data_IF_198644392831
#
_entry.id   IF_198644392831
#
_cell.length_a   1.000
_cell.length_b   1.000
_cell.length_c   1.000
_cell.angle_alpha   90.00
_cell.angle_beta   90.00
_cell.angle_gamma   90.00
#
_symmetry.space_group_name_H-M   'P 1'
#
loop_
_entity.id
_entity.type
_entity.pdbx_description
1 polymer ?
#
# COMPACT_ATOMS: atom_id res chain seq x y z
N UNK A 1 -1.90 3.82 -3.92
CA UNK A 1 -1.80 4.96 -5.14
C UNK A 1 -0.82 5.78 -4.80
N UNK A 2 -0.22 6.55 -5.77
CA UNK A 2 0.50 7.59 -6.05
C UNK A 2 0.24 8.38 -6.02
N UNK A 3 -0.06 9.79 -6.01
CA UNK A 3 -0.19 10.89 -6.36
C UNK A 3 -2.02 10.45 -7.14
N UNK A 4 -3.10 10.07 -5.94
CA UNK A 4 -4.55 9.36 -6.51
C UNK A 4 -4.25 8.91 -8.02
N UNK A 5 -2.87 8.21 -8.21
CA UNK A 5 -2.97 7.25 -9.49
C UNK A 5 -3.18 5.50 -8.95
N UNK A 6 -4.15 4.75 -9.00
CA UNK A 6 -4.09 3.37 -8.49
C UNK A 6 -2.49 2.56 -9.43
N UNK A 7 -2.16 1.94 -8.51
CA UNK A 7 -0.71 1.18 -9.25
C UNK A 7 -1.41 -0.14 -8.99
N UNK A 8 -2.29 -0.82 -8.48
CA UNK A 8 -2.26 -2.30 -7.68
C UNK A 8 -3.62 -2.27 -7.20
N UNK A 9 -4.30 -3.26 -7.43
CA UNK A 9 -5.92 -3.30 -7.35
C UNK A 9 -5.26 -4.97 -6.57
N UNK A 10 -5.41 -5.33 -5.37
CA UNK A 10 -6.00 -6.41 -4.66
C UNK A 10 -7.33 -6.81 -3.59
N UNK A 11 -7.83 -7.56 -4.84
CA UNK A 11 -9.03 -8.05 -4.29
C UNK A 11 -9.48 -9.03 -3.53
N UNK A 12 -10.38 -9.23 -2.55
CA UNK A 12 -10.50 -10.02 -1.61
C UNK A 12 -11.44 -11.43 -2.73
N UNK A 13 -10.43 -12.50 -2.77
CA UNK A 13 -11.07 -13.70 -3.91
C UNK A 13 -10.98 -14.48 -2.50
N UNK A 14 -11.67 -14.96 -1.22
CA UNK A 14 -11.51 -15.66 -0.07
C UNK A 14 -12.52 -16.50 -0.69
N UNK A 15 -13.17 -16.04 -1.53
CA UNK A 15 -14.40 -17.02 -1.91
C UNK A 15 -13.78 -18.04 -3.45
N UNK A 16 -12.60 -17.87 -4.15
CA UNK A 16 -11.50 -18.59 -4.69
C UNK A 16 -10.73 -19.02 -3.63
N UNK A 17 -11.07 -19.27 -2.57
CA UNK A 17 -9.69 -19.70 -1.89
C UNK A 17 -8.38 -19.13 -1.46
N UNK A 18 -8.30 -17.56 -2.07
CA UNK A 18 -7.09 -16.83 -1.67
C UNK A 18 -7.42 -16.12 -0.33
N UNK A 19 -5.83 -16.33 0.48
CA UNK A 19 -6.59 -15.62 1.61
C UNK A 19 -6.47 -14.02 1.56
N UNK A 20 -6.99 -13.26 2.25
CA UNK A 20 -7.09 -11.91 2.49
C UNK A 20 -7.02 -11.25 3.65
N UNK A 21 -6.19 -9.99 4.15
CA UNK A 21 -6.04 -9.44 5.11
C UNK A 21 -7.12 -8.96 5.65
N UNK A 22 -8.06 -9.69 6.20
CA UNK A 22 -9.57 -9.12 6.50
C UNK A 22 -9.46 -8.83 8.19
N UNK A 23 -9.49 -9.66 9.14
CA UNK A 23 -9.41 -10.25 10.29
C UNK A 23 -8.24 -10.13 11.51
N UNK A 24 -6.91 -9.52 11.33
CA UNK A 24 -5.77 -9.28 11.51
C UNK A 24 -5.75 -8.14 11.71
N UNK A 25 -5.48 -7.12 12.80
CA UNK A 25 -5.55 -5.78 12.93
C UNK A 25 -4.57 -5.40 12.39
N UNK A 26 -3.79 -4.30 11.86
CA UNK A 26 -2.82 -4.28 11.42
C UNK A 26 -1.74 -2.54 12.15
N UNK A 27 -0.88 -2.60 11.41
CA UNK A 27 -0.39 -0.86 12.12
C UNK A 27 0.78 -0.54 10.76
N UNK A 28 1.05 0.76 10.88
CA UNK A 28 1.40 1.75 9.90
C UNK A 28 2.90 1.65 10.73
N UNK A 29 3.86 1.15 9.64
CA UNK A 29 5.56 1.51 9.70
C UNK A 29 6.01 2.07 8.72
N UNK A 30 6.88 2.61 8.64
CA UNK A 30 7.95 3.09 7.94
C UNK A 30 9.12 2.89 8.70
N UNK A 31 10.27 2.50 7.74
CA UNK A 31 12.05 2.17 7.94
C UNK A 31 13.01 2.69 7.16
N UNK A 32 14.38 2.97 6.78
CA UNK A 32 15.15 3.09 6.48
C UNK A 32 16.18 2.16 6.53
N UNK A 33 16.33 0.97 5.81
CA UNK A 33 17.20 -0.16 5.87
C UNK A 33 18.06 -0.44 5.12
N UNK A 34 19.26 -1.24 5.24
CA UNK A 34 20.26 -2.12 3.85
C UNK A 34 19.94 -3.38 3.60
N UNK A 35 19.70 -3.43 2.70
CA UNK A 35 18.89 -4.63 2.02
C UNK A 35 19.77 -4.92 0.74
N UNK A 36 20.97 -5.20 0.89
CA UNK A 36 21.61 -5.29 -0.40
C UNK A 36 21.66 -6.67 -1.10
N UNK A 37 21.04 -7.40 -0.54
CA UNK A 37 21.04 -9.07 -0.68
C UNK A 37 20.15 -9.32 -1.82
N UNK A 38 18.91 -8.21 -2.26
CA UNK A 38 17.83 -8.11 -3.00
C UNK A 38 17.48 -6.77 -3.61
N UNK A 39 17.69 -5.55 -2.89
CA UNK A 39 17.10 -4.49 -3.48
C UNK A 39 17.43 -3.95 -4.93
N UNK A 40 18.56 -3.81 -4.91
CA UNK A 40 19.06 -3.11 -6.20
C UNK A 40 19.60 -4.04 -7.05
N UNK A 41 18.96 -3.78 -8.55
CA UNK A 41 19.03 -5.29 -9.47
C UNK A 41 19.26 -6.54 -9.11
N UNK A 42 18.12 -7.08 -8.46
CA UNK A 42 18.54 -7.92 -7.35
C UNK A 42 19.74 -8.42 -6.94
N UNK A 43 20.07 -7.52 -6.08
CA UNK A 43 21.10 -7.81 -5.28
C UNK A 43 22.42 -7.28 -5.92
N UNK A 44 22.83 -7.40 -7.16
CA UNK A 44 23.94 -7.56 -7.86
C UNK A 44 24.72 -6.02 -7.46
N UNK A 45 23.89 -5.17 -7.46
CA UNK A 45 24.42 -3.96 -6.88
C UNK A 45 24.44 -3.00 -5.10
N UNK A 46 25.47 -3.35 -4.59
CA UNK A 46 25.52 -3.30 -2.78
C UNK A 46 25.56 -1.12 -2.52
N UNK A 47 25.22 -1.21 -1.44
CA UNK A 47 25.45 -0.10 -0.79
C UNK A 47 26.62 0.88 -0.94
N UNK A 48 26.65 1.48 -1.06
CA UNK A 48 28.06 2.52 -0.93
C UNK A 48 28.18 3.57 -0.07
N UNK A 49 28.41 3.13 1.08
CA UNK A 49 28.90 3.64 2.34
C UNK A 49 29.34 5.15 2.30
N UNK A 50 30.07 5.29 1.52
CA UNK A 50 30.87 6.51 0.92
C UNK A 50 30.00 7.51 1.20
N UNK A 51 28.75 7.45 0.55
CA UNK A 51 27.74 8.20 0.35
C UNK A 51 26.47 8.70 1.62
N UNK A 52 27.42 8.06 2.36
CA UNK A 52 26.50 8.05 3.60
C UNK A 52 26.14 9.61 4.43
N UNK A 53 25.16 9.93 4.84
CA UNK A 53 23.99 9.33 5.32
C UNK A 53 23.31 9.39 4.21
N UNK A 54 22.76 8.25 4.17
CA UNK A 54 20.83 7.77 3.37
C UNK A 54 20.17 8.63 4.33
N UNK A 55 18.76 10.17 3.97
CA UNK A 55 18.19 10.17 4.65
C UNK A 55 17.03 10.13 3.65
N UNK A 56 15.45 9.76 4.61
CA UNK A 56 14.14 9.78 4.34
C UNK A 56 13.54 10.78 4.79
N UNK A 57 12.89 11.84 4.26
CA UNK A 57 11.62 12.63 4.82
C UNK A 57 10.56 12.18 4.80
N UNK A 58 9.53 12.55 5.60
CA UNK A 58 8.23 12.33 5.58
C UNK A 58 7.44 13.35 5.95
N UNK A 59 6.81 13.45 5.55
CA UNK A 59 5.53 15.01 6.33
C UNK A 59 3.92 14.27 6.09
N UNK A 60 3.27 15.16 6.56
CA UNK A 60 1.64 14.91 5.71
C UNK A 60 1.13 13.53 6.54
N UNK A 61 1.66 13.05 7.68
CA UNK A 61 1.03 12.12 8.53
C UNK A 61 -0.83 11.95 8.67
N UNK A 62 -1.21 11.28 7.61
CA UNK A 62 -2.81 11.50 8.09
C UNK A 62 -3.12 9.33 7.73
N UNK A 63 -3.80 9.38 8.75
CA UNK A 63 -4.18 8.16 8.97
C UNK A 63 -5.80 8.56 9.40
N UNK A 64 -6.48 8.26 8.55
CA UNK A 64 -8.34 8.11 8.39
C UNK A 64 -8.24 6.05 8.51
N UNK A 65 -8.98 5.88 9.77
CA UNK A 65 -8.62 4.55 9.98
C UNK A 65 -9.99 3.89 10.69
N UNK A 66 -10.35 2.41 11.15
CA UNK A 66 -10.96 1.99 11.95
C UNK A 66 -10.23 1.06 12.80
N UNK A 67 -10.01 1.96 14.11
CA UNK A 67 -9.15 1.06 14.90
C UNK A 67 -9.93 0.34 15.99
N UNK A 68 -9.11 -0.96 16.02
CA UNK A 68 -9.47 -2.06 17.00
C UNK A 68 -9.15 -1.46 18.55
N UNK A 69 -9.91 -1.46 19.11
CA UNK A 69 -10.22 -1.27 20.99
C UNK A 69 -10.07 -2.00 21.66
N UNK A 70 -9.54 -2.26 23.17
CA UNK A 70 -9.40 -3.31 23.92
C UNK A 70 -10.70 -3.81 23.91
N UNK A 71 -11.44 -3.56 23.38
CA UNK A 71 -13.32 -4.15 23.94
C UNK A 71 -13.49 -4.98 22.26
N UNK A 72 -12.55 -4.93 21.55
CA UNK A 72 -12.34 -6.37 20.27
C UNK A 72 -13.58 -5.35 19.05
N UNK A 73 -14.06 -4.77 18.88
CA UNK A 73 -14.90 -3.88 18.14
C UNK A 73 -14.27 -2.38 17.64
N UNK A 74 -14.33 -2.38 15.75
CA UNK A 74 -13.55 -1.42 15.56
C UNK A 74 -14.15 -0.60 15.48
N UNK A 75 -13.60 0.83 15.56
CA UNK A 75 -14.34 2.24 15.42
C UNK A 75 -13.62 3.24 14.53
N UNK A 76 -14.49 3.48 13.46
CA UNK A 76 -14.54 3.61 11.76
C UNK A 76 -14.64 5.35 12.21
N UNK A 77 -13.68 6.29 11.97
CA UNK A 77 -13.70 7.10 11.99
C UNK A 77 -12.57 7.95 12.88
N UNK A 78 -12.13 6.96 13.60
CA UNK A 78 -10.36 7.46 14.65
C UNK A 78 -9.93 8.08 13.46
N UNK A 79 -9.60 9.31 13.28
CA UNK A 79 -8.38 9.86 12.13
C UNK A 79 -7.50 10.47 13.46
N UNK A 80 -6.33 9.78 13.04
CA UNK A 80 -5.01 10.08 13.47
C UNK A 80 -4.34 11.68 13.35
N UNK A 81 -4.33 12.39 13.22
CA UNK A 81 -3.60 13.61 12.76
C UNK A 81 -4.22 15.23 13.32
N UNK A 82 -3.24 15.91 12.55
CA UNK A 82 -3.64 17.80 13.18
C UNK A 82 -4.92 17.97 12.51
N UNK A 83 -5.33 17.56 10.85
CA UNK A 83 -6.46 17.66 10.06
C UNK A 83 -7.52 17.26 9.83
N UNK A 84 -8.98 16.79 10.57
CA UNK A 84 -9.93 16.51 9.66
C UNK A 84 -10.04 16.92 8.18
N UNK A 85 -9.43 16.56 6.91
CA UNK A 85 -9.44 16.82 5.87
C UNK A 85 -11.34 17.12 5.64
N UNK A 86 -11.28 18.66 4.68
CA UNK A 86 -12.91 18.83 4.55
C UNK A 86 -13.21 18.18 3.21
N UNK A 87 -14.49 17.68 3.55
CA UNK A 87 -15.03 17.02 2.37
C UNK A 87 -14.89 15.46 2.11
N UNK A 88 -13.79 14.57 3.02
CA UNK A 88 -14.65 13.15 3.23
C UNK A 88 -16.06 12.76 3.96
N UNK A 89 -16.83 12.34 3.14
CA UNK A 89 -17.73 11.59 3.47
C UNK A 89 -17.63 10.70 5.17
N UNK A 90 -18.89 10.12 5.85
CA UNK A 90 -18.91 9.72 6.84
C UNK A 90 -17.45 8.84 6.97
N UNK A 91 -17.18 8.68 8.18
CA UNK A 91 -16.01 7.99 8.67
C UNK A 91 -15.71 6.43 8.38
N UNK A 92 -15.28 6.42 7.17
CA UNK A 92 -15.20 4.85 6.97
C UNK A 92 -15.59 4.89 5.64
N UNK A 93 -16.27 6.02 4.65
CA UNK A 93 -16.77 5.58 3.47
C UNK A 93 -15.41 5.05 2.47
N UNK A 94 -14.09 4.95 2.67
CA UNK A 94 -13.24 4.87 1.56
C UNK A 94 -12.77 3.06 2.03
N UNK A 95 -13.63 2.27 2.98
CA UNK A 95 -13.03 1.31 3.37
C UNK A 95 -14.30 0.70 2.44
N UNK A 96 -15.20 0.69 2.19
CA UNK A 96 -16.10 0.21 0.61
C UNK A 96 -15.83 0.55 -0.89
N UNK A 97 -14.98 1.36 -0.91
CA UNK A 97 -14.48 1.99 -2.16
C UNK A 97 -13.98 0.78 -3.65
N UNK A 98 -14.25 0.96 -4.12
CA UNK A 98 -13.93 0.23 -5.56
C UNK A 98 -13.62 0.82 -6.59
N UNK A 99 -12.37 0.58 -7.06
CA UNK A 99 -12.04 1.16 -8.58
C UNK A 99 -12.91 1.30 -9.91
N UNK A 100 -13.07 2.30 -10.03
CA UNK A 100 -14.53 2.82 -11.12
C UNK A 100 -13.64 2.65 -12.44
N UNK A 101 -14.34 2.05 -13.87
CA UNK A 101 -13.91 2.03 -14.65
C UNK A 101 -12.51 3.30 -15.27
N UNK A 102 -12.77 4.22 -14.96
CA UNK A 102 -11.76 5.45 -14.98
C UNK A 102 -10.28 4.92 -14.59
N UNK A 103 -10.47 5.16 -13.29
CA UNK A 103 -9.65 4.28 -12.15
C UNK A 103 -8.85 2.95 -12.76
N UNK A 104 -9.42 2.06 -13.07
CA UNK A 104 -9.09 0.74 -13.47
C UNK A 104 -8.28 0.73 -15.33
N UNK A 105 -8.82 1.87 -15.42
CA UNK A 105 -8.21 2.77 -16.73
C UNK A 105 -6.77 2.99 -16.51
N UNK A 106 -6.52 3.97 -15.72
CA UNK A 106 -4.93 4.42 -15.27
C UNK A 106 -4.24 3.73 -14.69
N UNK A 107 -5.01 2.52 -13.98
CA UNK A 107 -4.44 1.83 -13.56
C UNK A 107 -3.59 0.80 -14.13
N UNK A 108 -4.25 0.50 -15.45
CA UNK A 108 -3.96 -0.34 -16.79
C UNK A 108 -3.00 0.33 -17.46
N UNK A 109 -3.05 1.73 -17.54
CA UNK A 109 -2.21 2.51 -18.54
C UNK A 109 -0.71 2.50 -17.10
N UNK A 110 -0.70 2.88 -15.84
CA UNK A 110 0.19 2.49 -14.94
C UNK A 110 0.70 1.49 -15.57
N UNK A 111 0.37 0.21 -15.49
CA UNK A 111 0.64 -0.85 -15.47
C UNK A 111 1.41 -1.14 -16.89
N UNK A 112 1.30 -1.26 -17.64
CA UNK A 112 1.44 -0.93 -19.12
C UNK A 112 3.25 -0.49 -19.56
N UNK A 113 3.11 0.97 -18.88
CA UNK A 113 4.32 1.78 -18.80
C UNK A 113 5.18 1.55 -18.13
N UNK A 114 4.70 1.42 -16.54
CA UNK A 114 6.03 1.27 -15.83
C UNK A 114 6.22 0.29 -15.08
N UNK A 115 5.22 -0.87 -15.10
CA UNK A 115 5.05 -2.09 -14.36
C UNK A 115 6.52 -3.15 -15.23
N UNK A 116 8.09 -2.94 -14.42
CA UNK A 116 8.88 -4.24 -14.49
C UNK A 116 9.13 -5.22 -14.10
N UNK A 117 7.78 -5.98 -13.19
CA UNK A 117 7.96 -7.09 -12.47
C UNK A 117 6.49 -7.35 -12.06
N UNK A 118 6.01 -8.64 -12.43
CA UNK A 118 4.40 -8.93 -11.70
C UNK A 118 4.89 -10.23 -11.39
N UNK A 119 3.90 -10.95 -10.59
CA UNK A 119 4.01 -12.24 -10.09
C UNK A 119 3.22 -13.06 -10.78
N UNK A 120 1.76 -12.05 -11.14
CA UNK A 120 0.71 -13.11 -11.99
C UNK A 120 1.47 -13.77 -13.52
N UNK A 121 2.23 -12.78 -13.77
CA UNK A 121 2.90 -12.82 -15.39
C UNK A 121 4.69 -14.14 -14.69
N UNK A 122 4.79 -14.27 -14.25
CA UNK A 122 5.73 -14.89 -14.03
C UNK A 122 6.18 -17.04 -13.75
N UNK A 123 5.71 -17.29 -14.77
CA UNK A 123 5.86 -18.62 -15.04
C UNK A 123 7.29 -19.15 -14.47
N UNK A 124 8.28 -18.62 -13.76
CA UNK A 124 9.45 -19.37 -12.74
C UNK A 124 9.01 -19.80 -11.45
N UNK A 125 7.90 -18.96 -11.30
CA UNK A 125 7.33 -19.00 -9.75
C UNK A 125 6.08 -19.41 -9.89
N UNK A 126 4.85 -19.54 -10.30
CA UNK A 126 3.63 -19.60 -10.37
C UNK A 126 3.62 -20.57 -11.46
N UNK A 127 3.92 -21.58 -12.12
CA UNK A 127 3.10 -22.45 -13.38
C UNK A 127 2.50 -23.46 -12.90
#
# INVERSE_FOLDING_TARGET
MVDDMPIRDFRNLEGKGIAFPKNQPMRLYSSLWNADDWATQGGRVKTDWSHAPFSASYRGFKADACVVTAAGRPHCGASVGTEVAPGTGAAGEWYNQELDLTRQQRMRWVQSNYMIYNYCTDPKRFA
#
